data_IF_661945536856
#
_entry.id   IF_661945536856
#
_cell.length_a   1.000
_cell.length_b   1.000
_cell.length_c   1.000
_cell.angle_alpha   90.00
_cell.angle_beta   90.00
_cell.angle_gamma   90.00
#
_symmetry.space_group_name_H-M   'P 1'
#
loop_
_entity.id
_entity.type
_entity.pdbx_description
1 polymer ?
#
# COMPACT_ATOMS: atom_id res chain seq x y z
N UNK A 1 7.89 10.78 -23.75
CA UNK A 1 8.85 11.16 -24.49
C UNK A 1 9.81 11.48 -25.43
N UNK A 2 10.75 10.70 -24.71
CA UNK A 2 12.54 10.43 -24.75
C UNK A 2 12.61 9.62 -26.02
N UNK A 3 11.42 8.52 -25.13
CA UNK A 3 11.10 6.89 -25.73
C UNK A 3 10.89 7.31 -27.66
N UNK A 4 10.04 7.96 -27.43
CA UNK A 4 8.93 7.96 -28.43
C UNK A 4 10.39 9.02 -29.94
N UNK A 5 10.78 10.06 -29.48
CA UNK A 5 12.08 10.27 -30.16
C UNK A 5 12.84 9.31 -30.56
N UNK A 6 13.33 8.74 -29.63
CA UNK A 6 14.64 7.50 -29.66
C UNK A 6 13.91 6.72 -31.15
N UNK A 7 13.00 6.26 -31.30
CA UNK A 7 12.84 5.12 -32.23
C UNK A 7 11.95 6.11 -33.23
N UNK A 8 12.04 7.47 -33.43
CA UNK A 8 11.60 8.18 -34.74
C UNK A 8 10.30 8.27 -34.66
N UNK A 9 9.77 8.67 -33.77
CA UNK A 9 8.32 8.38 -34.02
C UNK A 9 7.79 9.85 -33.96
N UNK A 10 8.27 10.61 -33.32
CA UNK A 10 8.23 12.26 -33.30
C UNK A 10 9.67 12.87 -33.81
N UNK A 11 9.28 14.23 -34.30
CA UNK A 11 10.82 14.57 -34.81
C UNK A 11 11.51 15.63 -33.95
N UNK A 12 10.76 16.22 -32.94
CA UNK A 12 11.59 16.75 -31.65
C UNK A 12 10.87 16.22 -30.17
N UNK A 13 11.41 16.46 -28.98
CA UNK A 13 10.89 16.64 -27.92
C UNK A 13 10.84 17.71 -27.12
N UNK A 14 9.23 18.29 -26.97
CA UNK A 14 9.07 19.53 -26.84
C UNK A 14 9.48 19.98 -24.98
N UNK A 15 9.39 18.28 -24.61
CA UNK A 15 9.69 18.28 -23.18
C UNK A 15 11.17 18.93 -22.45
N UNK A 16 12.27 18.72 -23.25
CA UNK A 16 13.21 18.70 -22.63
C UNK A 16 13.62 20.26 -22.32
N UNK A 17 12.81 21.69 -22.58
CA UNK A 17 12.79 22.63 -22.40
C UNK A 17 12.16 22.96 -21.36
N UNK A 18 11.05 22.15 -20.78
CA UNK A 18 10.33 22.66 -19.97
C UNK A 18 11.11 22.26 -18.75
N UNK A 19 11.78 22.02 -18.06
CA UNK A 19 12.79 22.40 -16.97
C UNK A 19 13.78 23.51 -16.83
N UNK A 20 14.07 24.30 -17.64
CA UNK A 20 14.50 25.92 -18.01
C UNK A 20 13.22 26.39 -18.12
N UNK A 21 12.26 26.24 -18.47
CA UNK A 21 11.14 27.38 -18.52
C UNK A 21 10.49 27.59 -17.54
N UNK A 22 10.24 26.17 -16.49
CA UNK A 22 9.11 25.59 -15.69
C UNK A 22 9.99 26.46 -14.18
N UNK A 23 9.16 27.14 -12.88
CA UNK A 23 9.77 26.96 -12.36
C UNK A 23 10.05 26.15 -10.88
N UNK A 24 11.39 25.95 -10.77
CA UNK A 24 11.82 24.79 -10.19
C UNK A 24 10.59 24.38 -8.86
N UNK A 25 10.04 23.20 -8.91
CA UNK A 25 9.26 23.01 -7.98
C UNK A 25 9.85 22.53 -6.25
N UNK A 26 10.04 23.27 -5.88
CA UNK A 26 10.96 23.03 -4.52
C UNK A 26 9.76 22.96 -3.58
N UNK A 27 9.26 21.80 -3.42
CA UNK A 27 8.47 21.21 -2.26
C UNK A 27 9.49 20.93 -1.53
N UNK A 28 9.23 21.43 -0.31
CA UNK A 28 9.90 21.11 0.79
C UNK A 28 9.28 19.43 1.18
N UNK A 29 9.85 18.44 1.23
CA UNK A 29 9.40 17.47 1.86
C UNK A 29 9.98 17.28 2.96
N UNK A 30 8.88 17.67 3.62
CA UNK A 30 7.95 17.20 4.85
C UNK A 30 7.88 15.43 5.08
N UNK A 31 8.61 15.49 6.22
CA UNK A 31 8.80 13.55 6.67
C UNK A 31 7.65 13.91 7.66
N UNK A 32 6.15 12.87 7.23
CA UNK A 32 5.46 12.52 8.14
C UNK A 32 5.90 11.82 9.22
N UNK A 33 5.93 12.21 10.29
CA UNK A 33 5.84 11.79 11.93
C UNK A 33 5.44 10.34 11.88
N UNK A 34 5.99 9.48 12.51
CA UNK A 34 5.11 7.83 12.85
C UNK A 34 4.30 8.10 14.05
N UNK A 35 3.47 7.47 14.10
CA UNK A 35 2.92 7.53 15.14
C UNK A 35 3.94 6.46 16.24
N UNK A 36 3.90 6.74 17.58
CA UNK A 36 4.36 6.16 18.42
C UNK A 36 3.42 4.55 18.58
N UNK A 37 4.41 3.43 18.48
CA UNK A 37 3.66 1.90 18.12
C UNK A 37 2.64 1.79 19.52
N UNK A 38 2.99 2.92 20.73
CA UNK A 38 1.54 2.59 22.34
C UNK A 38 0.16 2.98 21.92
N UNK A 39 0.65 3.94 20.93
CA UNK A 39 -0.74 4.50 20.72
C UNK A 39 -2.10 4.42 20.16
N UNK A 40 -1.29 3.01 18.99
CA UNK A 40 -1.87 2.19 17.99
C UNK A 40 -3.40 1.88 18.51
N UNK A 41 -2.89 1.07 19.69
CA UNK A 41 -4.44 0.48 20.36
C UNK A 41 -5.26 1.00 20.44
N UNK A 42 -5.06 2.30 21.08
CA UNK A 42 -6.22 3.68 22.01
C UNK A 42 -6.28 4.17 20.57
N UNK A 43 -5.87 4.18 19.46
CA UNK A 43 -6.40 5.05 17.87
C UNK A 43 -7.21 3.62 17.06
N UNK A 44 -7.11 2.34 17.05
CA UNK A 44 -7.80 1.72 16.65
C UNK A 44 -9.41 1.56 17.40
N UNK A 45 -9.04 1.36 18.55
CA UNK A 45 -10.29 1.72 19.53
C UNK A 45 -10.86 2.85 19.45
N UNK A 46 -10.48 4.26 19.42
CA UNK A 46 -11.71 5.42 19.08
C UNK A 46 -11.79 5.50 17.75
N UNK A 47 -11.33 5.18 16.96
CA UNK A 47 -11.56 5.75 15.60
C UNK A 47 -11.60 4.72 14.01
N UNK A 48 -10.93 3.47 14.48
CA UNK A 48 -11.25 2.38 13.53
C UNK A 48 -12.71 1.38 13.85
N UNK A 49 -12.58 1.06 14.91
CA UNK A 49 -14.17 0.08 15.60
C UNK A 49 -15.33 0.58 15.35
N UNK A 50 -14.81 1.89 15.61
CA UNK A 50 -16.24 2.90 15.19
C UNK A 50 -16.75 3.08 13.56
N UNK A 51 -15.78 3.01 12.92
CA UNK A 51 -16.19 3.43 11.73
C UNK A 51 -16.86 2.14 10.66
N UNK A 52 -18.65 2.54 11.27
CA UNK A 52 -19.10 1.71 10.74
C UNK A 52 -19.97 1.85 8.72
N UNK A 53 -19.35 3.05 8.32
CA UNK A 53 -19.66 2.98 7.28
C UNK A 53 -18.75 2.38 5.87
N UNK A 54 -17.61 1.68 6.45
CA UNK A 54 -16.89 0.53 5.43
C UNK A 54 -16.17 -0.64 5.95
N UNK A 55 -16.90 -1.78 5.87
CA UNK A 55 -15.82 -2.67 6.82
C UNK A 55 -14.60 -3.63 6.03
N UNK A 56 -15.13 -3.29 4.92
CA UNK A 56 -13.58 -3.59 4.02
C UNK A 56 -12.50 -2.49 4.29
N UNK A 57 -12.76 -1.77 4.23
CA UNK A 57 -12.12 -0.12 4.44
C UNK A 57 -11.06 -0.62 5.89
N UNK A 58 -12.17 -1.24 7.10
CA UNK A 58 -11.85 -0.92 8.29
C UNK A 58 -10.98 -2.33 8.25
N UNK A 59 -11.10 -3.23 7.77
CA UNK A 59 -10.40 -4.24 7.75
C UNK A 59 -8.89 -4.19 6.99
N UNK A 60 -8.92 -3.47 6.27
CA UNK A 60 -7.77 -3.33 5.11
C UNK A 60 -7.01 -2.42 5.86
N UNK A 61 -7.25 -1.56 6.67
CA UNK A 61 -6.60 -0.11 7.28
C UNK A 61 -6.00 -1.84 8.55
N UNK A 62 -6.36 -2.18 9.20
CA UNK A 62 -6.25 -2.84 10.54
C UNK A 62 -5.00 -3.74 9.75
N UNK A 63 -5.61 -4.59 8.68
CA UNK A 63 -4.76 -5.53 7.98
C UNK A 63 -3.33 -4.70 7.56
N UNK A 64 -3.38 -3.45 7.05
CA UNK A 64 -1.65 -2.99 6.77
C UNK A 64 -1.14 -2.20 8.47
N UNK A 65 -2.02 -1.96 9.36
CA UNK A 65 -1.32 -1.78 10.61
C UNK A 65 -0.21 -2.82 11.02
N UNK A 66 -1.36 -4.10 11.15
CA UNK A 66 -0.68 -5.67 11.20
C UNK A 66 0.60 -5.86 10.85
N UNK A 67 0.62 -5.93 9.43
CA UNK A 67 1.58 -6.75 8.12
C UNK A 67 2.73 -5.82 7.70
N UNK A 68 2.23 -4.19 8.09
CA UNK A 68 3.47 -3.29 7.64
C UNK A 68 3.05 -3.22 6.40
N UNK A 69 2.20 -3.91 5.03
CA UNK A 69 2.75 -3.63 3.78
C UNK A 69 2.38 -2.58 3.09
N UNK A 70 2.42 -2.68 1.88
CA UNK A 70 2.21 -1.29 0.96
C UNK A 70 0.48 -1.24 0.98
N UNK A 71 0.03 0.60 0.95
CA UNK A 71 -1.23 0.29 0.52
C UNK A 71 -1.82 -0.32 -0.74
N UNK A 72 -0.92 -0.63 -1.53
CA UNK A 72 -1.13 -0.98 -2.92
C UNK A 72 -1.17 -2.55 -3.23
N UNK A 73 -0.45 -2.91 -2.35
CA UNK A 73 -0.21 -4.09 -1.72
C UNK A 73 -2.22 -4.81 -1.09
N UNK A 74 -2.26 -4.58 -0.23
CA UNK A 74 -3.51 -4.28 0.90
C UNK A 74 -4.72 -4.26 0.10
N UNK A 75 -5.04 -3.24 -0.75
CA UNK A 75 -6.20 -2.81 -1.92
C UNK A 75 -6.36 -3.81 -2.86
N UNK A 76 -4.97 -4.57 -3.21
CA UNK A 76 -5.05 -5.27 -4.46
C UNK A 76 -5.29 -6.84 -3.93
N UNK A 77 -5.07 -7.26 -3.04
CA UNK A 77 -5.07 -8.52 -2.17
C UNK A 77 -6.52 -9.62 -2.57
N UNK A 78 -5.80 -10.72 -2.97
CA UNK A 78 -7.05 -11.50 -3.51
C UNK A 78 -7.23 -12.77 -2.38
N UNK A 79 -8.31 -13.37 -2.53
CA UNK A 79 -8.16 -14.66 -1.73
C UNK A 79 -7.60 -15.99 -2.39
N UNK A 80 -6.82 -15.82 -3.37
CA UNK A 80 -6.29 -17.25 -3.31
C UNK A 80 -5.02 -16.69 -2.92
N UNK A 81 -4.62 -15.99 -2.40
CA UNK A 81 -3.08 -15.09 -1.48
C UNK A 81 -3.11 -15.31 -0.54
N UNK A 82 -4.24 -15.38 0.29
CA UNK A 82 -4.35 -16.33 1.59
C UNK A 82 -4.76 -17.43 1.85
N UNK A 83 -3.25 -18.18 2.39
CA UNK A 83 -3.38 -19.31 3.38
C UNK A 83 -3.98 -19.06 4.34
N UNK A 84 -4.89 -19.47 4.83
CA UNK A 84 -5.87 -18.89 6.13
C UNK A 84 -5.54 -20.61 7.00
N UNK A 85 -5.07 -21.80 6.90
CA UNK A 85 -4.69 -22.54 7.91
C UNK A 85 -3.18 -22.42 7.94
N UNK A 86 -2.11 -22.24 7.29
CA UNK A 86 -1.07 -21.96 7.25
C UNK A 86 -1.05 -20.26 8.23
N UNK A 87 -2.14 -19.30 8.07
CA UNK A 87 -1.99 -17.90 8.33
C UNK A 87 -0.82 -17.35 7.61
N UNK A 88 -0.78 -17.60 6.60
CA UNK A 88 0.36 -16.66 5.26
C UNK A 88 -0.34 -16.24 4.49
N UNK A 89 -0.15 -14.66 4.20
CA UNK A 89 -0.55 -13.91 2.75
C UNK A 89 0.52 -13.95 2.30
N UNK A 90 0.83 -14.55 0.95
CA UNK A 90 1.69 -14.12 -0.01
C UNK A 90 1.39 -13.37 -1.24
N UNK A 91 2.73 -12.08 -1.27
CA UNK A 91 1.84 -11.22 -2.32
C UNK A 91 2.63 -11.59 -3.34
N UNK A 92 2.21 -12.27 -4.54
CA UNK A 92 2.78 -12.26 -5.89
C UNK A 92 3.87 -10.98 -6.48
N UNK A 93 4.68 -11.48 -7.20
CA UNK A 93 5.80 -10.74 -7.22
C UNK A 93 5.67 -9.30 -8.57
N UNK A 94 4.70 -9.96 -8.98
CA UNK A 94 4.49 -8.85 -10.35
C UNK A 94 3.85 -7.65 -9.68
N UNK A 95 3.10 -7.42 -8.59
CA UNK A 95 2.69 -6.35 -7.58
C UNK A 95 3.61 -5.72 -6.72
N UNK A 96 5.00 -6.51 -6.33
CA UNK A 96 6.36 -6.04 -5.89
C UNK A 96 6.90 -5.05 -6.33
N UNK A 97 7.14 -3.78 -6.10
CA UNK A 97 8.07 -2.53 -6.63
C UNK A 97 9.51 -3.01 -6.96
N UNK A 98 9.96 -4.31 -6.36
CA UNK A 98 10.76 -4.62 -6.15
C UNK A 98 11.03 -6.07 -7.06
N UNK A 99 10.04 -6.28 -7.72
CA UNK A 99 9.83 -8.00 -8.46
C UNK A 99 10.24 -9.22 -7.57
N UNK A 100 10.24 -8.97 -6.18
CA UNK A 100 11.01 -9.85 -5.85
C UNK A 100 9.17 -10.28 -4.75
N UNK A 101 9.64 -11.91 -4.36
CA UNK A 101 8.01 -12.55 -3.48
C UNK A 101 8.64 -12.35 -2.28
N UNK A 102 7.64 -11.73 -1.51
CA UNK A 102 7.50 -11.58 0.14
C UNK A 102 6.17 -12.87 0.70
N UNK A 103 6.63 -13.33 1.61
CA UNK A 103 5.66 -14.13 2.25
C UNK A 103 5.50 -13.55 3.50
N UNK A 104 4.11 -12.65 4.00
CA UNK A 104 3.98 -12.17 5.17
C UNK A 104 3.21 -13.25 6.36
N UNK A 105 3.87 -13.34 7.39
CA UNK A 105 2.58 -13.80 8.42
C UNK A 105 1.02 -13.25 8.46
N UNK A 106 0.40 -14.00 8.06
CA UNK A 106 -0.95 -13.26 8.60
C UNK A 106 -1.32 -13.40 10.20
N UNK A 107 -1.85 -12.20 10.57
CA UNK A 107 -2.57 -12.25 12.19
C UNK A 107 -3.65 -13.35 11.75
N UNK A 108 -4.10 -14.30 12.67
CA UNK A 108 -5.27 -15.23 12.72
C UNK A 108 -6.52 -13.72 13.40
N UNK A 109 -7.64 -13.49 12.84
CA UNK A 109 -8.74 -12.65 13.17
C UNK A 109 -9.28 -13.99 14.23
N UNK A 110 -9.64 -13.34 15.94
CA UNK A 110 -9.75 -13.87 16.67
C UNK A 110 -11.15 -13.93 16.59
N UNK A 111 -11.86 -13.72 15.50
CA UNK A 111 -13.49 -13.36 15.55
C UNK A 111 -14.55 -15.13 15.15
N UNK A 112 -13.17 -15.81 14.56
CA UNK A 112 -14.06 -16.96 14.60
C UNK A 112 -13.75 -18.07 15.55
N UNK A 113 -14.45 -18.11 16.55
CA UNK A 113 -14.52 -18.31 17.98
C UNK A 113 -15.99 -18.94 18.73
N UNK A 114 -17.04 -18.36 17.80
CA UNK A 114 -18.58 -18.39 18.45
C UNK A 114 -19.52 -18.62 17.32
N UNK A 115 -19.24 -20.42 17.17
CA UNK A 115 -20.33 -21.16 16.57
C UNK A 115 -20.00 -22.71 17.42
N UNK A 116 -20.56 -23.56 18.05
CA UNK A 116 -20.15 -24.65 17.99
C UNK A 116 -20.19 -24.93 19.70
#
# INVERSE_FOLDING_TARGET
MQWAWAHGHVAANPVSVIDHILPKQTGKKEHQPAMPWRDIPAFVRKHVAEFKQGEATRAALLFLILTAARSGEVRGATWDEFDLKAGIWTVPAERMKAKERTAWRCPRPHWRSSSG
#
